data_IF_616241461865
#
_entry.id   IF_616241461865
#
_cell.length_a   1.000
_cell.length_b   1.000
_cell.length_c   1.000
_cell.angle_alpha   90.00
_cell.angle_beta   90.00
_cell.angle_gamma   90.00
#
_symmetry.space_group_name_H-M   'P 1'
#
loop_
_entity.id
_entity.type
_entity.pdbx_description
1 polymer ?
#
# COMPACT_ATOMS: atom_id res chain seq x y z
N UNK A 1 -7.93 -3.37 9.05
CA UNK A 1 -9.14 -3.17 7.31
C UNK A 1 -8.71 -2.26 6.73
N UNK A 2 -8.19 -2.40 5.30
CA UNK A 2 -8.51 -1.42 4.24
C UNK A 2 -9.84 -0.76 3.99
N UNK A 3 -9.95 0.00 4.22
CA UNK A 3 -11.44 1.16 3.95
C UNK A 3 -11.69 1.83 2.90
N UNK A 4 -10.53 2.39 2.16
CA UNK A 4 -10.69 3.40 0.87
C UNK A 4 -9.16 3.25 0.09
N UNK A 5 -9.32 3.24 -0.96
CA UNK A 5 -8.48 3.45 -2.02
C UNK A 5 -8.56 4.72 -3.00
N UNK A 6 -7.17 5.06 -3.13
CA UNK A 6 -7.21 6.44 -3.82
C UNK A 6 -6.50 5.89 -5.32
N UNK A 7 -6.06 5.00 -5.65
CA UNK A 7 -5.56 4.26 -6.87
C UNK A 7 -6.83 2.74 -7.36
N UNK A 8 -7.39 3.17 -8.59
CA UNK A 8 -8.99 2.24 -9.10
C UNK A 8 -8.03 0.76 -9.30
N UNK A 9 -6.71 0.94 -9.83
CA UNK A 9 -6.16 -0.46 -10.05
C UNK A 9 -5.66 -1.53 -8.94
N UNK A 10 -5.24 -0.82 -7.78
CA UNK A 10 -5.60 -1.33 -6.75
C UNK A 10 -6.30 -1.91 -6.33
N UNK A 11 -7.14 -1.19 -5.87
CA UNK A 11 -9.02 -1.88 -5.38
C UNK A 11 -9.08 -2.80 -6.39
N UNK A 12 -9.24 -2.67 -7.81
CA UNK A 12 -9.58 -3.88 -8.52
C UNK A 12 -8.72 -5.18 -8.13
N UNK A 13 -7.24 -5.12 -7.95
CA UNK A 13 -6.47 -5.63 -7.87
C UNK A 13 -6.75 -6.66 -6.19
N UNK A 14 -7.38 -6.14 -5.07
CA UNK A 14 -7.77 -6.15 -3.75
C UNK A 14 -9.37 -7.06 -4.05
N UNK A 15 -10.22 -6.39 -4.63
CA UNK A 15 -11.63 -7.13 -4.96
C UNK A 15 -11.88 -8.27 -5.49
N UNK A 16 -11.00 -8.47 -6.51
CA UNK A 16 -10.92 -9.36 -7.78
C UNK A 16 -9.60 -10.02 -8.13
N UNK A 17 -8.93 -10.03 -7.51
CA UNK A 17 -7.35 -10.53 -8.19
C UNK A 17 -6.67 -9.80 -9.16
N UNK A 18 -7.57 -8.70 -10.15
CA UNK A 18 -6.95 -8.81 -11.09
C UNK A 18 -6.17 -7.63 -11.76
N UNK A 19 -4.85 -8.39 -12.29
CA UNK A 19 -3.75 -6.97 -12.18
C UNK A 19 -4.04 -5.72 -13.86
N UNK A 20 -4.91 -5.77 -13.70
CA UNK A 20 -5.58 -5.15 -15.13
C UNK A 20 -5.10 -3.75 -14.72
N UNK A 21 -4.94 -3.03 -14.16
CA UNK A 21 -4.81 -1.74 -13.20
C UNK A 21 -2.93 -1.62 -12.64
N UNK A 22 -2.91 -2.33 -12.53
CA UNK A 22 -1.27 -2.37 -12.44
C UNK A 22 -0.04 -2.66 -13.00
N UNK A 23 1.42 -3.05 -12.52
CA UNK A 23 2.18 -3.64 -12.94
C UNK A 23 2.30 -5.36 -12.90
N UNK A 24 2.15 -5.91 -14.02
CA UNK A 24 1.62 -7.39 -14.07
C UNK A 24 3.32 -7.42 -13.23
N UNK A 25 4.23 -7.70 -13.02
CA UNK A 25 5.76 -7.82 -12.62
C UNK A 25 5.55 -7.51 -10.89
N UNK A 26 3.93 -6.63 -10.32
CA UNK A 26 4.00 -6.19 -9.29
C UNK A 26 2.99 -7.37 -8.62
N UNK A 27 2.30 -7.76 -9.33
CA UNK A 27 1.07 -8.03 -8.86
C UNK A 27 1.16 -8.96 -7.46
N UNK A 28 2.29 -10.17 -7.36
CA UNK A 28 2.26 -10.94 -6.20
C UNK A 28 3.11 -9.96 -5.08
N UNK A 29 3.66 -9.05 -4.82
CA UNK A 29 4.16 -7.82 -4.12
C UNK A 29 2.91 -7.37 -3.99
N UNK A 30 2.53 -6.53 -4.81
CA UNK A 30 1.17 -6.00 -4.55
C UNK A 30 -0.08 -6.49 -3.40
N UNK A 31 -0.47 -8.17 -3.82
CA UNK A 31 -1.27 -8.82 -3.42
C UNK A 31 -0.73 -8.94 -1.67
N UNK A 32 0.36 -9.25 -1.84
CA UNK A 32 1.26 -9.79 -0.22
C UNK A 32 0.96 -8.38 0.68
N UNK A 33 1.46 -6.88 0.26
CA UNK A 33 1.29 -5.80 0.86
C UNK A 33 -0.18 -5.58 1.10
N UNK A 34 -1.01 -5.58 -0.03
CA UNK A 34 -2.43 -5.52 0.76
C UNK A 34 -2.81 -6.43 1.85
N UNK A 35 -2.53 -7.56 1.65
CA UNK A 35 -3.10 -8.52 2.53
C UNK A 35 -2.74 -8.31 4.16
N UNK A 36 -1.20 -7.68 4.11
CA UNK A 36 -0.72 -7.46 5.40
C UNK A 36 -1.23 -6.14 6.00
N UNK A 37 -1.49 -5.04 4.89
CA UNK A 37 -2.53 -3.77 5.13
C UNK A 37 -3.62 -4.11 6.00
N UNK A 38 -4.53 -5.33 5.10
CA UNK A 38 -5.83 -5.47 5.52
C UNK A 38 -5.65 -6.16 7.25
N UNK A 39 -4.75 -6.56 7.51
CA UNK A 39 -4.65 -7.49 9.61
C UNK A 39 -4.21 -6.41 9.77
N UNK A 40 -3.48 -5.44 9.32
CA UNK A 40 -2.09 -4.96 10.76
C UNK A 40 -3.41 -3.54 10.88
N UNK A 41 -3.36 -3.48 12.56
CA UNK A 41 -3.81 -2.60 13.19
C UNK A 41 -2.85 -1.61 13.30
N UNK A 42 -1.35 -1.25 13.11
CA UNK A 42 -0.73 -0.14 13.79
C UNK A 42 0.87 -0.62 12.82
N UNK A 43 1.01 0.69 12.36
CA UNK A 43 2.08 0.58 12.09
C UNK A 43 3.56 -0.30 12.02
N UNK A 44 3.42 -0.42 13.11
CA UNK A 44 4.68 -1.25 13.99
C UNK A 44 4.48 -2.60 12.95
N UNK A 45 2.69 -3.10 13.02
CA UNK A 45 2.54 -4.33 12.18
C UNK A 45 3.45 -4.86 10.68
N UNK A 46 3.91 -3.59 10.13
CA UNK A 46 3.98 -3.36 8.80
C UNK A 46 5.96 -3.58 8.78
N UNK A 47 6.67 -3.61 9.83
CA UNK A 47 7.87 -3.59 9.93
C UNK A 47 8.39 -4.41 9.51
N UNK A 48 8.18 -5.17 8.04
CA UNK A 48 8.82 -6.14 7.63
C UNK A 48 10.15 -5.70 7.01
N UNK A 49 11.17 -6.61 6.98
CA UNK A 49 12.76 -5.93 5.90
C UNK A 49 12.37 -5.58 4.63
N UNK A 50 11.09 -6.29 4.11
CA UNK A 50 10.96 -6.32 2.21
C UNK A 50 10.40 -5.12 2.38
N UNK A 51 9.80 -4.34 3.10
CA UNK A 51 8.40 -3.75 3.02
C UNK A 51 8.90 -2.14 3.21
N UNK A 52 10.37 -2.05 3.83
CA UNK A 52 10.95 -0.77 3.72
C UNK A 52 10.14 0.01 4.29
N UNK A 53 9.01 0.25 5.39
CA UNK A 53 8.03 0.80 5.89
C UNK A 53 8.48 2.35 6.15
N UNK A 54 8.63 3.12 5.58
CA UNK A 54 8.68 4.73 5.97
C UNK A 54 7.89 5.86 6.23
N UNK A 55 7.38 6.59 6.97
CA UNK A 55 6.99 7.68 7.50
C UNK A 55 7.37 8.90 6.57
N UNK A 56 6.42 9.61 6.00
CA UNK A 56 6.52 10.42 4.78
C UNK A 56 7.04 11.54 5.61
N UNK A 57 6.84 12.50 4.72
CA UNK A 57 6.77 13.60 5.46
C UNK A 57 6.06 14.99 4.12
N UNK A 58 6.05 16.44 4.27
CA UNK A 58 5.89 17.41 3.35
C UNK A 58 4.19 17.30 2.83
N UNK A 59 3.89 17.14 1.45
CA UNK A 59 2.28 16.73 0.91
C UNK A 59 2.02 15.79 1.58
N UNK A 60 2.45 14.30 1.98
CA UNK A 60 2.00 13.12 2.50
C UNK A 60 2.08 12.71 3.61
N UNK A 61 2.94 14.37 4.54
CA UNK A 61 2.74 13.88 5.99
C UNK A 61 1.62 13.40 6.41
N UNK A 62 2.01 12.13 7.58
CA UNK A 62 1.17 11.03 8.29
C UNK A 62 0.65 9.92 7.20
N UNK A 63 0.92 10.04 6.30
CA UNK A 63 0.97 8.85 5.21
C UNK A 63 2.30 7.85 5.31
N UNK A 64 2.34 6.83 5.47
CA UNK A 64 2.97 5.86 4.97
C UNK A 64 3.68 5.09 3.72
N UNK A 65 4.73 4.88 3.39
CA UNK A 65 5.18 3.83 2.50
C UNK A 65 5.67 2.71 2.76
N UNK A 66 5.05 1.71 1.88
CA UNK A 66 5.87 0.35 1.31
C UNK A 66 6.15 0.14 0.25
N UNK A 67 7.60 -0.07 -0.05
CA UNK A 67 8.08 -0.76 -1.37
C UNK A 67 8.05 -1.86 -2.42
N UNK A 68 7.64 -1.18 -3.07
CA UNK A 68 7.35 -2.82 -4.30
C UNK A 68 8.29 -3.00 -5.31
N UNK A 69 8.48 -2.36 -5.88
CA UNK A 69 10.04 -2.49 -6.63
C UNK A 69 10.92 -1.26 -7.58
N UNK A 70 12.01 -1.09 -7.39
CA UNK A 70 12.68 -0.24 -8.32
C UNK A 70 12.15 1.26 -7.12
N UNK A 71 11.88 1.99 -7.90
CA UNK A 71 10.50 3.41 -7.36
C UNK A 71 9.17 3.00 -6.98
N UNK A 72 8.28 2.23 -7.40
CA UNK A 72 7.27 1.93 -7.05
C UNK A 72 7.30 1.64 -5.58
N UNK A 73 5.81 2.24 -4.78
CA UNK A 73 5.56 2.34 -3.44
C UNK A 73 3.95 2.38 -3.35
N UNK A 74 4.30 2.05 -2.57
CA UNK A 74 2.37 1.51 -2.42
C UNK A 74 2.43 2.67 -0.66
N UNK A 75 1.30 3.79 -0.77
CA UNK A 75 1.31 4.36 0.22
C UNK A 75 -0.40 4.50 1.08
N UNK A 76 -0.52 4.96 2.11
CA UNK A 76 -1.65 5.01 2.74
C UNK A 76 -1.62 5.49 4.05
N UNK A 77 -2.60 5.48 4.95
CA UNK A 77 -2.58 6.22 6.21
C UNK A 77 -3.41 5.72 6.68
N UNK A 78 -2.83 5.35 8.64
CA UNK A 78 -4.48 4.90 9.44
C UNK A 78 -5.07 5.87 9.85
N UNK A 79 -6.05 5.28 9.90
CA UNK A 79 -7.47 6.10 10.13
C UNK A 79 -7.82 5.69 11.47
N UNK A 80 -7.73 5.34 13.01
CA UNK A 80 -7.46 4.02 14.48
C UNK A 80 -6.71 3.02 14.14
N UNK A 81 -7.44 2.22 13.80
CA UNK A 81 -7.12 0.81 13.12
C UNK A 81 -7.11 0.57 12.29
N UNK A 82 -7.85 1.27 11.27
CA UNK A 82 -8.00 0.90 9.81
C UNK A 82 -7.32 1.76 8.98
N UNK A 83 -7.11 1.14 7.29
CA UNK A 83 -5.86 1.81 6.32
C UNK A 83 -6.80 2.49 5.56
N UNK A 84 -7.11 3.67 4.78
CA UNK A 84 -7.27 4.30 4.43
C UNK A 84 -6.15 4.92 3.17
N UNK A 85 -7.04 5.61 1.98
CA UNK A 85 -6.30 6.28 0.49
C UNK A 85 -5.13 5.76 0.41
N UNK A 86 -4.82 4.47 0.06
CA UNK A 86 -4.50 3.24 -0.27
C UNK A 86 -3.96 3.44 -1.65
N UNK A 87 -2.61 3.79 -2.53
CA UNK A 87 -1.95 4.57 -3.76
C UNK A 87 -1.16 3.79 -3.98
N UNK A 88 -0.38 3.99 -5.24
CA UNK A 88 0.28 3.16 -5.99
C UNK A 88 0.75 4.13 -6.60
N UNK A 89 2.51 4.60 -6.51
CA UNK A 89 2.90 5.56 -7.43
C UNK A 89 4.44 5.00 -7.97
N UNK A 90 4.72 5.32 -8.67
CA UNK A 90 6.24 5.72 -9.29
C UNK A 90 6.67 6.52 -8.67
N UNK A 91 7.74 6.52 -7.83
CA UNK A 91 8.36 7.35 -6.86
C UNK A 91 9.35 7.90 -7.07
N UNK A 92 9.52 9.02 -7.44
CA UNK A 92 11.03 9.40 -8.08
C UNK A 92 11.61 10.53 -7.02
#
# INVERSE_FOLDING_TARGET
>A
MIIGFRHKGLRLLYDTGSHKGVMAAHRAKLLNILAALDAADKPDELRLPSFRLHLLKGNLAGHWSIWVNGNWRVTFRFVDSDVELVDYHDYH
#
